data_IF_313074478966
#
_entry.id   IF_313074478966
#
_cell.length_a   1.000
_cell.length_b   1.000
_cell.length_c   1.000
_cell.angle_alpha   90.00
_cell.angle_beta   90.00
_cell.angle_gamma   90.00
#
_symmetry.space_group_name_H-M   'P 1'
#
loop_
_entity.id
_entity.type
_entity.pdbx_description
1 polymer ?
#
# COMPACT_ATOMS: atom_id res chain seq x y z
N UNK A 1 -20.47 -5.39 -17.33
CA UNK A 1 -19.99 -4.15 -15.91
C UNK A 1 -18.40 -4.02 -16.29
N UNK A 2 -18.51 -2.68 -16.69
CA UNK A 2 -17.57 -1.87 -16.76
C UNK A 2 -16.58 -1.08 -15.89
N UNK A 3 -16.94 -1.19 -14.02
CA UNK A 3 -16.57 -0.57 -13.56
C UNK A 3 -15.86 -2.36 -12.28
N UNK A 4 -14.77 -1.40 -12.24
CA UNK A 4 -14.40 -3.16 -11.22
C UNK A 4 -13.36 -2.47 -9.56
N UNK A 5 -13.94 -3.23 -8.60
CA UNK A 5 -13.35 -2.38 -7.26
C UNK A 5 -12.46 -3.47 -6.96
N UNK A 6 -11.69 -3.33 -6.63
CA UNK A 6 -10.33 -3.96 -5.61
C UNK A 6 -9.69 -3.78 -4.51
N UNK A 7 -10.64 -4.75 -3.31
CA UNK A 7 -10.10 -4.45 -1.68
C UNK A 7 -9.13 -4.95 -2.04
N UNK A 8 -7.67 -4.53 -1.28
CA UNK A 8 -6.83 -5.03 -0.52
C UNK A 8 -6.83 -4.84 1.12
N UNK A 9 -6.05 -6.03 1.34
CA UNK A 9 -6.02 -5.94 2.63
C UNK A 9 -4.46 -6.76 2.88
N UNK A 10 -3.16 -6.40 3.66
CA UNK A 10 -2.15 -7.03 3.40
C UNK A 10 -1.29 -6.98 4.95
N UNK A 11 -0.89 -7.56 5.73
CA UNK A 11 -0.13 -7.82 6.76
C UNK A 11 1.61 -8.60 6.90
N UNK A 12 2.65 -7.95 7.10
CA UNK A 12 3.63 -8.30 6.66
C UNK A 12 4.56 -8.76 8.19
N UNK A 13 4.99 -9.50 8.38
CA UNK A 13 5.63 -10.17 9.49
C UNK A 13 7.20 -10.55 9.28
N UNK A 14 7.74 -9.94 10.09
CA UNK A 14 9.40 -10.29 10.23
C UNK A 14 10.11 -10.87 11.20
N UNK A 15 10.65 -12.08 10.99
CA UNK A 15 11.49 -13.14 11.79
C UNK A 15 12.56 -12.37 12.68
N UNK A 16 13.51 -11.15 11.97
CA UNK A 16 14.38 -10.35 12.24
C UNK A 16 14.45 -8.90 12.49
N UNK A 17 14.77 -8.34 12.66
CA UNK A 17 14.90 -6.62 12.72
C UNK A 17 16.21 -6.51 11.04
N UNK A 18 15.60 -5.65 10.29
CA UNK A 18 16.60 -5.12 9.43
C UNK A 18 16.13 -3.71 9.18
N UNK A 19 17.12 -2.67 10.24
CA UNK A 19 17.07 -1.60 9.77
C UNK A 19 18.04 -0.61 8.85
N UNK A 20 18.73 -1.72 7.82
CA UNK A 20 18.44 -0.95 6.20
C UNK A 20 17.58 -0.87 5.27
N UNK A 21 16.67 -1.04 6.41
CA UNK A 21 15.04 -1.02 5.52
C UNK A 21 13.95 -0.37 6.27
N UNK A 22 14.61 0.19 7.42
CA UNK A 22 13.43 0.26 8.39
C UNK A 22 12.44 -0.77 9.13
N UNK A 23 12.90 -2.24 8.82
CA UNK A 23 11.80 -3.00 9.22
C UNK A 23 12.57 -3.80 10.48
N UNK A 24 11.57 -3.49 11.61
CA UNK A 24 11.53 -4.11 12.46
C UNK A 24 10.85 -5.76 12.74
N UNK A 25 11.39 -6.72 14.24
CA UNK A 25 10.64 -8.09 13.79
C UNK A 25 9.25 -7.60 14.09
N UNK A 26 8.57 -9.21 14.49
CA UNK A 26 7.26 -9.28 14.79
C UNK A 26 6.30 -9.19 13.46
N UNK A 27 5.30 -8.21 14.19
CA UNK A 27 4.20 -7.64 12.72
C UNK A 27 5.17 -6.52 12.63
N UNK A 28 5.28 -6.13 11.08
CA UNK A 28 5.92 -4.76 11.13
C UNK A 28 5.11 -3.45 10.63
N UNK A 29 3.88 -4.17 9.63
CA UNK A 29 3.23 -2.95 9.27
C UNK A 29 1.73 -4.00 8.58
N UNK A 30 0.48 -3.43 8.77
CA UNK A 30 -1.00 -3.83 8.10
C UNK A 30 -1.01 -2.36 6.75
N UNK A 31 -1.96 -3.11 5.56
CA UNK A 31 -1.72 -2.02 4.45
C UNK A 31 -3.29 -2.56 4.13
N UNK A 32 -4.10 -1.45 4.35
CA UNK A 32 -5.58 -1.63 3.66
C UNK A 32 -5.53 -0.71 2.39
N UNK A 33 -6.04 -0.98 1.42
CA UNK A 33 -6.15 -0.55 -0.20
C UNK A 33 -7.34 -0.76 -0.76
N UNK A 34 -7.80 0.39 -1.63
CA UNK A 34 -9.27 0.40 -2.28
C UNK A 34 -8.82 1.29 -3.68
N UNK A 35 -8.75 0.04 -4.36
CA UNK A 35 -8.46 0.32 -5.90
C UNK A 35 -9.85 -0.07 -7.05
N UNK A 36 -10.54 1.19 -7.80
CA UNK A 36 -11.41 1.66 -8.67
C UNK A 36 -11.07 1.23 -10.09
N UNK A 37 -11.17 0.62 -10.91
CA UNK A 37 -10.85 0.38 -12.28
C UNK A 37 -12.12 0.53 -13.07
N UNK A 38 -11.71 1.47 -14.00
CA UNK A 38 -13.44 1.40 -14.76
C UNK A 38 -12.79 1.52 -16.51
N UNK A 39 -13.09 0.22 -16.83
CA UNK A 39 -13.10 -0.03 -18.64
C UNK A 39 -13.99 0.45 -19.42
N UNK A 40 -13.59 2.36 -19.57
CA UNK A 40 -14.25 3.00 -20.98
C UNK A 40 -14.09 2.10 -22.19
N UNK A 41 -12.62 1.23 -22.43
CA UNK A 41 -12.94 0.50 -23.94
C UNK A 41 -12.22 -0.64 -23.87
N UNK A 42 -11.98 -1.70 -24.48
CA UNK A 42 -10.93 -2.53 -23.72
C UNK A 42 -9.49 -1.96 -23.81
N UNK A 43 -9.06 -1.07 -24.92
CA UNK A 43 -8.06 -0.81 -25.23
C UNK A 43 -7.48 0.97 -23.78
N UNK A 44 -8.83 1.08 -23.35
CA UNK A 44 -8.70 2.27 -22.33
C UNK A 44 -8.75 1.57 -20.76
N UNK A 45 -8.13 1.72 -19.92
CA UNK A 45 -9.10 1.45 -18.56
C UNK A 45 -8.14 2.90 -17.70
N UNK A 46 -8.58 3.77 -17.14
CA UNK A 46 -8.14 4.60 -16.08
C UNK A 46 -8.60 3.30 -14.99
N UNK A 47 -7.83 4.20 -13.86
CA UNK A 47 -7.79 3.60 -12.60
C UNK A 47 -7.07 4.24 -11.67
N UNK A 48 -8.03 4.81 -10.08
CA UNK A 48 -7.43 5.44 -9.17
C UNK A 48 -7.52 4.52 -7.88
N UNK A 49 -6.68 4.69 -6.75
CA UNK A 49 -6.75 4.14 -5.64
C UNK A 49 -6.27 5.11 -4.48
N UNK A 50 -6.75 3.98 -3.68
CA UNK A 50 -6.34 5.02 -1.99
C UNK A 50 -5.62 3.73 -1.15
N UNK A 51 -4.55 3.66 -0.41
CA UNK A 51 -4.46 3.05 0.56
C UNK A 51 -3.57 3.71 1.68
N UNK A 52 -3.71 2.88 2.92
CA UNK A 52 -3.59 3.02 3.93
C UNK A 52 -2.30 2.00 4.43
N UNK A 53 -1.76 2.60 5.05
CA UNK A 53 -0.66 1.24 5.81
C UNK A 53 -0.36 1.85 7.16
N UNK A 54 0.07 1.08 8.10
CA UNK A 54 0.31 1.84 9.20
C UNK A 54 1.60 0.73 9.75
N UNK A 55 2.63 0.83 10.54
CA UNK A 55 3.83 0.68 11.25
C UNK A 55 3.19 0.12 12.45
N UNK A 56 3.71 -1.14 13.13
CA UNK A 56 3.77 -1.44 14.59
C UNK A 56 4.97 -1.76 14.88
N UNK A 57 5.13 -1.96 16.04
CA UNK A 57 6.54 -2.35 17.46
C UNK A 57 7.88 -1.66 16.46
N UNK A 58 8.45 -2.30 16.62
CA UNK A 58 10.12 -2.25 16.38
C UNK A 58 9.98 -1.07 14.68
N UNK A 59 9.44 -1.67 14.07
CA UNK A 59 8.99 -0.55 13.15
C UNK A 59 8.41 0.26 12.77
N UNK A 60 7.53 1.01 13.70
CA UNK A 60 7.01 2.00 13.86
C UNK A 60 8.49 2.62 14.66
N UNK A 61 9.31 2.01 16.19
CA UNK A 61 9.96 3.14 16.17
C UNK A 61 11.51 3.26 15.28
N UNK A 62 11.28 2.23 14.55
CA UNK A 62 12.48 2.86 13.59
C UNK A 62 12.28 4.35 12.59
N UNK A 63 10.68 3.84 12.13
CA UNK A 63 10.27 4.69 11.21
C UNK A 63 10.20 6.27 12.26
N UNK A 64 9.72 6.41 13.25
CA UNK A 64 9.83 7.46 14.25
C UNK A 64 11.14 8.46 14.62
N UNK A 65 12.42 7.23 14.76
CA UNK A 65 13.77 7.43 14.66
C UNK A 65 14.43 8.24 13.22
N UNK A 66 13.83 8.00 11.97
CA UNK A 66 14.16 8.43 11.07
C UNK A 66 12.97 9.71 10.50
N UNK A 67 12.20 10.25 11.45
CA UNK A 67 11.29 11.22 11.29
C UNK A 67 9.98 11.22 10.51
N UNK A 68 9.41 9.77 10.05
CA UNK A 68 8.29 9.37 9.37
C UNK A 68 7.25 8.92 10.47
N UNK A 69 6.20 8.99 9.66
CA UNK A 69 5.12 8.97 10.31
C UNK A 69 4.78 7.52 10.43
N UNK A 70 4.15 6.99 11.86
CA UNK A 70 3.87 5.40 11.87
C UNK A 70 2.51 5.11 11.13
N UNK A 71 1.98 5.39 10.00
CA UNK A 71 0.63 6.27 9.31
C UNK A 71 1.36 7.00 8.36
N UNK A 72 1.08 6.03 7.71
CA UNK A 72 0.88 6.56 5.95
C UNK A 72 -0.46 6.33 5.09
N UNK A 73 -0.69 7.62 4.49
CA UNK A 73 -1.72 7.32 3.30
C UNK A 73 -1.12 7.94 1.77
N UNK A 74 -1.57 7.15 0.75
CA UNK A 74 -1.03 6.59 -0.59
C UNK A 74 -2.21 7.20 -1.18
N UNK A 75 -2.13 7.37 -2.44
CA UNK A 75 -3.23 7.96 -3.07
C UNK A 75 -2.53 7.27 -4.62
N UNK A 76 -3.07 6.81 -6.03
CA UNK A 76 -2.93 6.07 -6.99
C UNK A 76 -4.11 6.90 -8.13
N UNK A 77 -3.15 7.39 -8.87
CA UNK A 77 -3.84 7.79 -10.63
C UNK A 77 -3.16 7.07 -11.59
N UNK A 78 -3.63 6.46 -12.40
CA UNK A 78 -2.84 6.02 -13.40
C UNK A 78 -3.78 5.30 -15.11
N UNK A 79 -3.40 4.88 -15.75
CA UNK A 79 -4.62 4.86 -17.22
C UNK A 79 -3.74 3.49 -17.51
N UNK A 80 -4.32 2.02 -18.03
CA UNK A 80 -3.38 1.19 -18.50
C UNK A 80 -4.30 1.25 -20.13
N UNK A 81 -3.37 1.12 -21.53
CA UNK A 81 -3.72 1.14 -22.51
C UNK A 81 -2.63 -0.05 -23.20
N UNK A 82 -3.50 -0.38 -24.47
CA UNK A 82 -2.95 -1.65 -25.04
C UNK A 82 -3.12 -1.39 -26.66
N UNK A 83 -2.47 -1.43 -27.70
CA UNK A 83 -3.01 -1.47 -29.39
C UNK A 83 -3.54 -2.94 -29.76
#
# INVERSE_FOLDING_TARGET
NRLILQPTAEANFYGKNDPQRGIGSGLANTEVGLRLRYEIVRQFAPYIGVSWSRSYGNTADLASDEGEDANEARFVAGIRMWF
#
